data_IF_650792691833
#
_entry.id   IF_650792691833
#
_cell.length_a   1.000
_cell.length_b   1.000
_cell.length_c   1.000
_cell.angle_alpha   90.00
_cell.angle_beta   90.00
_cell.angle_gamma   90.00
#
_symmetry.space_group_name_H-M   'P 1'
#
loop_
_entity.id
_entity.type
_entity.pdbx_description
1 polymer ?
#
# COMPACT_ATOMS: atom_id res chain seq x y z
N UNK A 1 -25.53 21.17 -38.87
CA UNK A 1 -24.11 20.73 -39.05
C UNK A 1 -23.55 22.07 -38.78
N UNK A 2 -22.47 21.73 -37.82
CA UNK A 2 -21.29 20.41 -38.20
C UNK A 2 -21.03 20.49 -36.51
N UNK A 3 -21.22 20.10 -35.64
CA UNK A 3 -20.14 18.78 -34.85
C UNK A 3 -19.27 19.18 -33.96
N UNK A 4 -19.55 19.59 -32.88
CA UNK A 4 -18.87 19.20 -32.09
C UNK A 4 -17.96 17.71 -32.00
N UNK A 5 -16.73 18.12 -31.75
CA UNK A 5 -15.96 16.98 -31.54
C UNK A 5 -15.21 16.63 -29.88
N UNK A 6 -16.30 16.07 -29.46
CA UNK A 6 -15.68 15.68 -27.91
C UNK A 6 -14.39 14.79 -27.90
N UNK A 7 -13.61 15.34 -27.64
CA UNK A 7 -12.09 14.23 -26.98
C UNK A 7 -12.38 13.34 -26.04
N UNK A 8 -11.88 12.12 -25.93
CA UNK A 8 -11.94 11.38 -24.97
C UNK A 8 -11.07 11.20 -24.26
N UNK A 9 -11.47 12.40 -22.75
CA UNK A 9 -10.92 11.86 -21.49
C UNK A 9 -10.10 10.58 -21.18
N UNK A 10 -8.91 10.33 -21.49
CA UNK A 10 -8.57 9.57 -21.09
C UNK A 10 -6.70 9.32 -20.90
N UNK A 11 -6.23 10.34 -19.67
CA UNK A 11 -5.46 10.42 -19.59
C UNK A 11 -4.54 9.53 -18.45
N UNK A 12 -3.25 8.83 -18.58
CA UNK A 12 -2.60 7.87 -18.04
C UNK A 12 -2.98 8.25 -16.51
N UNK A 13 -3.37 6.89 -15.46
CA UNK A 13 -3.52 7.23 -14.46
C UNK A 13 -1.98 7.35 -13.45
N UNK A 14 -2.64 8.16 -12.79
CA UNK A 14 -0.67 8.44 -12.14
C UNK A 14 -0.62 7.45 -10.90
N UNK A 15 0.61 7.11 -11.31
CA UNK A 15 1.13 5.80 -10.67
C UNK A 15 1.51 6.33 -9.46
N UNK A 16 0.76 6.54 -8.22
CA UNK A 16 1.53 7.32 -6.99
C UNK A 16 1.48 6.60 -5.89
N UNK A 17 1.83 4.68 -5.62
CA UNK A 17 1.59 4.04 -4.80
C UNK A 17 2.93 3.25 -4.59
N UNK A 18 3.62 3.94 -3.56
CA UNK A 18 5.08 3.26 -3.31
C UNK A 18 5.17 3.11 -1.93
N UNK A 19 6.26 2.46 -1.26
CA UNK A 19 6.59 2.63 0.21
C UNK A 19 7.87 3.47 0.27
N UNK A 20 7.51 4.79 1.01
CA UNK A 20 8.62 5.71 1.41
C UNK A 20 9.97 4.76 1.83
N UNK A 21 11.03 5.34 1.19
CA UNK A 21 12.01 5.02 1.89
C UNK A 21 12.75 5.05 2.42
N UNK A 22 12.07 5.14 4.13
CA UNK A 22 12.32 5.82 5.20
C UNK A 22 13.39 4.48 5.75
N UNK A 23 14.74 4.65 6.11
CA UNK A 23 15.75 3.43 6.67
C UNK A 23 15.08 3.24 8.15
N UNK A 24 15.11 1.85 8.59
CA UNK A 24 14.93 1.56 9.46
C UNK A 24 15.67 2.04 10.70
N UNK A 25 15.21 3.03 11.60
CA UNK A 25 15.77 2.98 12.86
C UNK A 25 16.97 1.52 13.45
N UNK A 26 17.91 2.00 13.45
CA UNK A 26 18.63 0.76 14.02
C UNK A 26 18.83 1.01 15.82
N UNK A 27 18.42 0.32 16.31
CA UNK A 27 18.34 0.38 18.22
C UNK A 27 19.35 0.55 18.86
N UNK A 28 19.80 1.38 18.58
CA UNK A 28 21.45 2.21 18.93
C UNK A 28 21.00 3.48 19.82
N UNK A 29 20.22 3.82 20.04
CA UNK A 29 19.84 5.50 20.47
C UNK A 29 18.30 5.36 21.25
N UNK A 30 19.08 4.48 22.77
CA UNK A 30 17.75 4.47 23.31
C UNK A 30 18.24 4.43 25.03
N UNK A 31 19.04 5.47 24.94
CA UNK A 31 19.13 5.50 26.65
C UNK A 31 18.93 6.81 27.40
N UNK A 32 18.34 7.76 27.61
CA UNK A 32 17.19 8.47 28.72
C UNK A 32 16.04 8.17 29.28
N UNK A 33 16.33 7.09 30.72
CA UNK A 33 15.01 7.30 31.27
C UNK A 33 14.16 8.38 31.49
N UNK A 34 12.68 7.91 31.93
CA UNK A 34 11.89 8.52 33.30
C UNK A 34 10.98 7.19 33.79
N UNK A 35 11.14 7.12 35.03
CA UNK A 35 10.25 6.19 35.65
C UNK A 35 8.67 6.68 36.25
N UNK A 36 8.06 5.52 36.72
CA UNK A 36 7.02 6.08 37.90
C UNK A 36 6.52 4.82 37.72
N UNK A 37 6.86 3.83 38.54
CA UNK A 37 5.89 3.65 39.75
C UNK A 37 4.58 2.49 39.67
N UNK A 38 4.64 1.72 40.29
CA UNK A 38 3.78 0.44 40.90
C UNK A 38 2.72 0.08 42.09
N UNK A 39 1.65 0.50 42.38
CA UNK A 39 1.40 -0.54 43.84
C UNK A 39 0.53 -1.74 43.14
N UNK A 40 0.25 -2.73 44.88
CA UNK A 40 0.24 -4.04 44.49
C UNK A 40 -0.66 -5.40 44.43
N UNK A 41 -0.94 -6.28 44.65
CA UNK A 41 -2.28 -6.99 44.48
C UNK A 41 -2.96 -8.06 45.21
N UNK A 42 -4.00 -8.08 44.95
CA UNK A 42 -4.92 -9.10 46.09
C UNK A 42 -6.19 -9.58 45.17
N UNK A 43 -7.16 -10.42 45.70
CA UNK A 43 -6.85 -11.85 45.23
C UNK A 43 -8.33 -12.35 44.62
N UNK A 44 -8.19 -13.63 44.82
CA UNK A 44 -9.34 -14.30 43.46
C UNK A 44 -11.03 -14.34 43.71
N UNK A 45 -11.52 -14.87 42.60
CA UNK A 45 -13.01 -15.44 42.90
C UNK A 45 -14.28 -15.07 43.58
N UNK A 46 -15.34 -15.08 42.58
CA UNK A 46 -15.75 -16.69 41.97
C UNK A 46 -16.53 -16.45 40.77
N UNK A 47 -16.44 -17.63 39.86
CA UNK A 47 -17.23 -18.11 38.88
C UNK A 47 -18.68 -17.57 38.98
N UNK A 48 -18.85 -17.19 37.78
CA UNK A 48 -20.23 -16.93 36.99
C UNK A 48 -20.46 -17.55 35.93
N UNK A 49 -21.40 -18.82 35.55
CA UNK A 49 -21.70 -19.20 34.54
C UNK A 49 -22.54 -18.45 33.58
N UNK A 50 -21.95 -18.19 32.42
CA UNK A 50 -22.67 -17.67 31.43
C UNK A 50 -22.97 -18.25 30.21
N UNK A 51 -23.84 -18.70 30.53
CA UNK A 51 -25.06 -19.52 29.36
C UNK A 51 -24.89 -18.41 28.13
N UNK A 52 -24.66 -19.36 26.99
CA UNK A 52 -24.72 -19.21 26.01
C UNK A 52 -26.26 -19.10 25.18
N UNK A 53 -26.75 -17.96 25.57
CA UNK A 53 -28.24 -17.58 24.62
C UNK A 53 -27.85 -16.96 23.43
N UNK A 54 -27.68 -17.29 22.36
CA UNK A 54 -27.46 -16.85 21.12
C UNK A 54 -28.29 -16.13 20.80
N UNK A 55 -28.69 -14.89 21.15
CA UNK A 55 -30.20 -13.95 20.58
C UNK A 55 -29.29 -12.60 19.34
N UNK A 56 -29.74 -13.43 18.28
CA UNK A 56 -29.45 -12.35 17.20
C UNK A 56 -30.37 -11.32 17.40
N UNK A 57 -29.11 -9.88 17.84
CA UNK A 57 -30.11 -8.35 17.77
C UNK A 57 -29.93 -7.53 16.65
N UNK A 58 -30.58 -8.01 16.14
CA UNK A 58 -31.18 -7.11 14.52
C UNK A 58 -30.29 -5.02 15.53
N UNK A 59 -29.35 -4.71 15.43
CA UNK A 59 -28.73 -3.79 15.69
C UNK A 59 -29.77 -2.47 14.54
N UNK A 60 -30.11 -1.74 15.39
CA UNK A 60 -31.09 -0.48 14.55
C UNK A 60 -30.09 0.48 14.52
N UNK A 61 -30.36 1.40 13.83
CA UNK A 61 -29.33 2.40 13.29
C UNK A 61 -29.76 3.68 14.64
N UNK A 62 -30.66 3.51 15.14
CA UNK A 62 -30.55 5.09 16.45
C UNK A 62 -29.76 4.31 17.61
N UNK A 63 -29.81 2.96 17.92
CA UNK A 63 -28.81 2.36 18.89
C UNK A 63 -27.51 2.45 18.81
N UNK A 64 -26.99 2.53 17.33
CA UNK A 64 -25.56 2.56 16.89
C UNK A 64 -25.18 3.96 17.10
N UNK A 65 -26.28 4.93 16.69
CA UNK A 65 -25.69 6.52 17.03
C UNK A 65 -25.95 7.21 18.29
N UNK A 66 -26.43 6.06 19.61
CA UNK A 66 -26.50 6.71 20.71
C UNK A 66 -24.83 5.91 21.68
N UNK A 67 -24.22 5.19 21.28
CA UNK A 67 -22.74 4.46 21.52
C UNK A 67 -21.85 5.12 20.57
N UNK A 68 -22.06 5.72 19.59
CA UNK A 68 -21.17 6.44 18.58
C UNK A 68 -20.59 7.75 19.28
N UNK A 69 -20.45 8.44 20.21
CA UNK A 69 -20.35 9.78 20.89
C UNK A 69 -19.02 9.40 21.70
N UNK A 70 -18.93 8.27 22.72
CA UNK A 70 -17.65 7.91 22.91
C UNK A 70 -16.55 7.43 22.70
N UNK A 71 -16.95 5.83 21.99
CA UNK A 71 -16.14 5.24 21.24
C UNK A 71 -15.62 6.25 19.39
N UNK A 72 -16.20 7.21 19.21
CA UNK A 72 -15.66 8.42 18.03
C UNK A 72 -14.66 9.21 19.11
N UNK A 73 -15.10 9.92 20.07
CA UNK A 73 -13.83 11.02 20.59
C UNK A 73 -12.38 9.87 20.91
N UNK A 74 -12.41 8.73 21.10
CA UNK A 74 -11.58 7.78 21.35
C UNK A 74 -10.82 6.95 20.19
N UNK A 75 -12.02 7.30 18.86
CA UNK A 75 -11.00 7.02 18.05
C UNK A 75 -10.31 7.96 17.15
N UNK A 76 -10.89 9.14 16.87
CA UNK A 76 -10.45 10.39 16.34
C UNK A 76 -8.98 10.71 17.18
N UNK A 77 -9.17 10.92 18.97
CA UNK A 77 -8.16 11.11 19.37
C UNK A 77 -6.53 10.33 19.02
N UNK A 78 -7.16 8.54 18.78
CA UNK A 78 -6.11 7.69 18.24
C UNK A 78 -5.61 8.20 16.68
N UNK A 79 -6.70 8.41 16.05
CA UNK A 79 -6.72 8.67 14.13
C UNK A 79 -5.95 9.81 14.29
N UNK A 80 -5.85 10.99 15.17
CA UNK A 80 -4.77 12.18 15.38
C UNK A 80 -3.03 11.63 15.97
N UNK A 81 -3.29 10.68 16.93
CA UNK A 81 -1.54 10.15 16.89
C UNK A 81 -1.47 9.33 15.88
N UNK A 82 -1.95 8.81 14.59
CA UNK A 82 -1.46 8.27 14.18
C UNK A 82 -1.26 9.10 12.45
N UNK A 83 -1.92 10.77 12.31
CA UNK A 83 -1.38 12.04 11.81
C UNK A 83 -0.67 12.96 12.31
N UNK A 84 0.28 12.75 13.19
CA UNK A 84 0.93 13.05 13.73
C UNK A 84 2.64 13.36 13.38
N UNK A 85 2.77 12.18 12.29
CA UNK A 85 4.22 12.03 11.52
C UNK A 85 3.75 12.30 9.99
N UNK A 86 4.58 12.62 9.22
CA UNK A 86 4.66 12.71 7.98
C UNK A 86 4.06 10.69 7.62
N UNK A 87 5.02 9.91 8.09
CA UNK A 87 5.29 8.58 7.55
C UNK A 87 4.04 7.95 7.91
N UNK A 88 3.35 8.12 8.90
CA UNK A 88 1.72 8.30 9.70
C UNK A 88 0.57 8.36 8.48
N UNK A 89 0.39 10.13 8.60
CA UNK A 89 -0.08 10.63 7.31
C UNK A 89 0.33 9.85 5.94
N UNK A 90 0.97 9.21 5.54
CA UNK A 90 1.30 8.76 4.17
C UNK A 90 1.19 7.23 4.34
N UNK A 91 0.61 6.61 5.29
CA UNK A 91 0.48 5.07 5.54
C UNK A 91 -1.39 5.63 5.91
N UNK A 92 -1.46 6.44 5.99
CA UNK A 92 -3.57 6.35 6.14
C UNK A 92 -3.87 6.65 4.71
N UNK A 93 -3.09 7.34 4.00
CA UNK A 93 -3.28 7.99 2.78
C UNK A 93 -3.47 6.63 2.06
N UNK A 94 -1.77 5.69 1.99
CA UNK A 94 -2.32 4.56 1.15
C UNK A 94 -3.08 3.83 1.10
N UNK A 95 -3.62 3.37 2.78
CA UNK A 95 -4.58 2.21 3.16
C UNK A 95 -6.01 3.04 2.21
N UNK A 96 -6.36 4.66 2.71
CA UNK A 96 -7.56 5.42 1.80
C UNK A 96 -7.31 5.32 0.54
N UNK A 97 -6.56 5.37 -0.05
CA UNK A 97 -5.97 4.90 -2.01
C UNK A 97 -6.51 3.68 -2.25
N UNK A 98 -5.50 2.76 -1.69
CA UNK A 98 -5.81 1.53 -1.96
C UNK A 98 -7.40 0.53 -1.86
N UNK A 99 -7.74 0.97 -1.05
CA UNK A 99 -9.13 0.42 0.25
C UNK A 99 -9.76 1.11 -1.43
N UNK A 100 -10.04 2.72 -0.95
CA UNK A 100 -10.93 3.16 -2.05
C UNK A 100 -11.07 2.65 -3.63
N UNK A 101 -9.85 2.26 -4.09
CA UNK A 101 -9.47 2.08 -5.43
C UNK A 101 -10.01 0.15 -5.78
N UNK A 102 -9.83 -0.14 -4.61
CA UNK A 102 -10.83 -1.83 -4.38
C UNK A 102 -12.14 -2.47 -4.82
N UNK A 103 -12.63 -1.09 -3.66
CA UNK A 103 -14.09 -1.42 -3.47
C UNK A 103 -14.73 -0.28 -4.46
N UNK A 104 -14.21 0.83 -5.53
CA UNK A 104 -14.42 1.37 -6.23
C UNK A 104 -14.63 0.33 -7.82
N UNK A 105 -13.25 0.04 -7.74
CA UNK A 105 -13.38 -1.28 -8.69
C UNK A 105 -14.78 -2.49 -8.88
N UNK A 106 -14.92 -3.04 -7.44
CA UNK A 106 -15.73 -4.45 -6.54
C UNK A 106 -17.11 -3.58 -6.68
N UNK A 107 -17.66 -2.38 -6.40
CA UNK A 107 -19.20 -1.70 -6.84
C UNK A 107 -18.90 -1.70 -8.36
N UNK A 108 -18.00 -1.40 -9.19
CA UNK A 108 -18.64 -1.09 -10.95
C UNK A 108 -18.84 -2.39 -11.20
N UNK A 109 -17.73 -3.38 -10.74
CA UNK A 109 -18.30 -5.19 -11.04
C UNK A 109 -19.62 -5.59 -10.81
N UNK A 110 -19.84 -5.39 -9.57
CA UNK A 110 -21.32 -5.83 -8.86
C UNK A 110 -22.43 -5.25 -9.82
N UNK A 111 -22.34 -3.90 -10.29
CA UNK A 111 -23.05 -2.46 -10.59
C UNK A 111 -23.62 -3.06 -12.24
N UNK A 112 -22.29 -3.60 -12.78
CA UNK A 112 -22.20 -4.40 -14.30
C UNK A 112 -23.18 -5.58 -14.26
N UNK A 113 -22.72 -6.32 -13.22
CA UNK A 113 -23.10 -7.55 -13.21
C UNK A 113 -24.38 -7.71 -12.93
N UNK A 114 -25.21 -6.63 -12.12
CA UNK A 114 -26.73 -6.48 -11.68
C UNK A 114 -27.53 -6.19 -12.72
N UNK A 115 -26.74 -4.95 -13.78
CA UNK A 115 -27.42 -4.40 -14.83
C UNK A 115 -27.58 -5.49 -15.96
N UNK A 116 -26.52 -6.70 -15.81
CA UNK A 116 -26.61 -7.67 -17.39
C UNK A 116 -27.56 -8.69 -16.77
N UNK A 117 -27.54 -8.60 -15.63
CA UNK A 117 -28.68 -9.82 -15.31
C UNK A 117 -30.22 -9.16 -15.35
N UNK A 118 -30.18 -7.96 -14.59
CA UNK A 118 -31.28 -7.34 -15.44
C UNK A 118 -32.06 -7.07 -16.95
N UNK A 119 -31.11 -6.82 -17.27
CA UNK A 119 -31.12 -6.85 -18.76
C UNK A 119 -31.32 -8.29 -19.34
N UNK A 120 -31.11 -9.60 -19.00
CA UNK A 120 -30.72 -10.70 -19.52
C UNK A 120 -32.77 -11.42 -18.91
N UNK A 121 -32.98 -10.95 -17.83
CA UNK A 121 -34.48 -10.88 -17.61
C UNK A 121 -35.57 -10.61 -18.42
N UNK A 122 -34.85 -8.52 -18.97
CA UNK A 122 -35.91 -8.22 -20.01
C UNK A 122 -35.92 -8.65 -21.44
N UNK A 123 -34.87 -9.24 -21.39
CA UNK A 123 -35.02 -9.84 -22.91
C UNK A 123 -35.83 -11.28 -22.90
N UNK A 124 -35.62 -12.05 -21.15
CA UNK A 124 -36.47 -13.16 -21.60
C UNK A 124 -37.72 -12.74 -21.73
N UNK A 125 -38.27 -11.79 -20.62
CA UNK A 125 -39.53 -11.51 -20.53
C UNK A 125 -39.94 -10.94 -21.84
N UNK A 126 -39.42 -10.62 -22.98
CA UNK A 126 -39.74 -9.87 -24.02
C UNK A 126 -39.70 -11.48 -25.19
N UNK A 127 -39.01 -12.20 -25.24
CA UNK A 127 -39.49 -13.87 -25.57
C UNK A 127 -40.51 -14.15 -24.83
N UNK A 128 -40.96 -13.76 -24.65
CA UNK A 128 -41.93 -14.53 -23.65
C UNK A 128 -43.70 -13.75 -24.13
N UNK A 129 -43.91 -12.63 -24.96
CA UNK A 129 -44.47 -12.29 -25.50
C UNK A 129 -45.34 -12.03 -27.02
N UNK A 130 -46.40 -12.43 -27.10
CA UNK A 130 -47.08 -12.98 -28.33
C UNK A 130 -46.37 -11.76 -29.96
N UNK A 131 -46.03 -12.65 -30.62
CA UNK A 131 -46.12 -12.03 -31.85
C UNK A 131 -47.71 -11.29 -32.41
N UNK A 132 -48.19 -10.29 -32.97
CA UNK A 132 -47.01 -8.88 -33.49
C UNK A 132 -47.56 -7.59 -33.46
N UNK A 133 -48.10 -7.66 -32.08
CA UNK A 133 -48.45 -6.20 -31.78
C UNK A 133 -48.32 -5.89 -30.26
N UNK A 134 -47.36 -6.01 -29.53
CA UNK A 134 -46.88 -5.23 -28.84
C UNK A 134 -46.03 -4.46 -28.93
N UNK A 135 -46.20 -3.22 -28.69
CA UNK A 135 -45.27 -1.80 -28.47
C UNK A 135 -44.85 -1.95 -26.52
N UNK A 136 -43.49 -2.36 -27.07
CA UNK A 136 -42.66 -2.68 -25.63
C UNK A 136 -42.43 -1.19 -25.67
N UNK A 137 -42.76 -0.41 -24.91
CA UNK A 137 -42.96 1.03 -23.91
C UNK A 137 -41.84 0.74 -22.89
N UNK A 138 -40.55 0.86 -23.01
CA UNK A 138 -39.48 0.71 -21.85
C UNK A 138 -39.57 2.04 -21.46
N UNK A 139 -40.74 2.35 -20.82
CA UNK A 139 -39.89 3.66 -19.77
C UNK A 139 -39.09 3.23 -18.83
N UNK A 140 -37.90 4.46 -18.59
CA UNK A 140 -37.15 4.64 -17.86
C UNK A 140 -37.43 4.64 -16.67
N UNK A 141 -37.47 3.64 -15.60
CA UNK A 141 -37.91 4.03 -14.46
C UNK A 141 -38.34 4.86 -13.51
N UNK A 142 -38.94 6.13 -13.59
CA UNK A 142 -39.45 7.12 -12.29
C UNK A 142 -40.74 6.62 -11.87
N UNK A 143 -40.44 5.27 -11.13
CA UNK A 143 -41.83 5.29 -10.17
C UNK A 143 -43.18 4.55 -10.76
N UNK A 144 -43.49 3.47 -10.18
CA UNK A 144 -44.89 2.80 -10.27
C UNK A 144 -44.95 1.42 -11.11
N UNK A 145 -44.05 0.25 -11.33
CA UNK A 145 -44.92 -0.71 -11.64
C UNK A 145 -45.38 -1.52 -10.44
N UNK A 146 -46.68 -1.82 -10.19
CA UNK A 146 -47.08 -2.61 -8.91
C UNK A 146 -47.36 -3.70 -10.05
N UNK A 147 -46.10 -4.59 -9.56
CA UNK A 147 -46.18 -6.30 -9.82
C UNK A 147 -45.59 -6.66 -8.79
N UNK A 148 -46.49 -8.12 -8.54
CA UNK A 148 -46.32 -8.70 -7.07
C UNK A 148 -45.21 -9.53 -7.09
N UNK A 149 -44.42 -9.25 -8.20
CA UNK A 149 -42.93 -10.05 -8.44
C UNK A 149 -41.70 -8.74 -8.97
N UNK A 150 -41.83 -7.53 -8.60
CA UNK A 150 -40.74 -7.05 -8.95
C UNK A 150 -39.33 -6.05 -8.25
N UNK A 151 -38.89 -7.39 -8.29
CA UNK A 151 -37.43 -7.37 -7.78
C UNK A 151 -36.39 -6.59 -8.76
N UNK A 152 -37.02 -6.22 -10.03
CA UNK A 152 -36.08 -5.21 -11.05
C UNK A 152 -35.89 -4.02 -10.73
N UNK A 153 -36.86 -3.37 -10.28
CA UNK A 153 -36.51 -1.62 -10.21
C UNK A 153 -35.34 -1.97 -8.90
N UNK A 154 -35.82 -2.41 -7.69
CA UNK A 154 -35.10 -2.45 -6.74
C UNK A 154 -33.61 -2.84 -6.78
N UNK A 155 -33.26 -3.36 -7.65
CA UNK A 155 -31.63 -4.28 -8.31
C UNK A 155 -31.52 -2.60 -9.17
N UNK A 156 -31.96 -2.60 -9.94
CA UNK A 156 -31.73 -1.35 -10.59
C UNK A 156 -31.12 -0.05 -9.93
N UNK A 157 -31.84 0.73 -8.97
CA UNK A 157 -31.71 1.62 -7.80
C UNK A 157 -30.28 0.76 -7.43
N UNK A 158 -29.98 -0.28 -6.78
CA UNK A 158 -28.90 -0.58 -6.40
C UNK A 158 -27.63 -0.54 -7.21
N UNK A 159 -28.15 -1.20 -8.71
CA UNK A 159 -27.17 -1.21 -9.16
C UNK A 159 -26.49 0.48 -9.73
N UNK A 160 -27.26 1.34 -9.73
CA UNK A 160 -27.02 2.83 -9.75
C UNK A 160 -26.25 3.06 -8.90
N UNK A 161 -27.10 3.26 -7.52
CA UNK A 161 -26.08 3.42 -6.07
C UNK A 161 -24.49 3.01 -6.13
N UNK A 162 -23.80 1.66 -6.35
CA UNK A 162 -23.27 1.00 -6.80
C UNK A 162 -22.46 1.44 -7.52
N UNK A 163 -23.28 2.10 -9.01
CA UNK A 163 -21.78 2.83 -9.64
C UNK A 163 -21.30 3.94 -9.35
N UNK A 164 -22.35 4.81 -8.69
CA UNK A 164 -22.17 6.34 -8.10
C UNK A 164 -21.09 6.10 -7.03
N UNK A 165 -21.45 5.36 -6.23
CA UNK A 165 -20.31 5.08 -4.67
C UNK A 165 -18.97 4.51 -5.35
N UNK A 166 -19.13 3.41 -6.42
CA UNK A 166 -18.08 3.27 -7.17
C UNK A 166 -17.37 4.02 -7.51
N UNK A 167 -17.77 5.01 -8.81
CA UNK A 167 -17.15 6.72 -9.30
C UNK A 167 -16.52 7.20 -8.14
N UNK A 168 -17.40 7.59 -6.76
CA UNK A 168 -17.06 8.66 -5.96
C UNK A 168 -15.71 7.95 -4.98
N UNK A 169 -15.81 6.92 -4.30
CA UNK A 169 -14.47 6.11 -4.21
C UNK A 169 -13.24 5.74 -5.25
N UNK A 170 -13.73 5.44 -6.70
CA UNK A 170 -12.45 5.94 -7.52
C UNK A 170 -11.62 7.42 -7.56
N UNK A 171 -12.19 8.29 -7.29
CA UNK A 171 -12.29 9.28 -7.46
C UNK A 171 -11.64 10.09 -5.77
N UNK A 172 -11.89 10.00 -5.12
CA UNK A 172 -11.31 9.52 -3.78
C UNK A 172 -9.64 8.94 -3.49
N UNK A 173 -9.94 7.84 -4.31
CA UNK A 173 -8.35 7.09 -4.36
C UNK A 173 -7.66 7.62 -5.38
N UNK A 174 -8.12 8.09 -6.50
CA UNK A 174 -7.07 9.28 -7.46
C UNK A 174 -6.27 10.46 -6.65
N UNK A 175 -7.61 10.86 -5.72
CA UNK A 175 -7.09 12.36 -4.61
C UNK A 175 -6.23 11.81 -4.28
N UNK A 176 -5.77 10.83 -3.18
CA UNK A 176 -5.19 10.08 -2.32
C UNK A 176 -3.94 9.75 -2.53
N UNK A 177 -3.79 9.40 -4.22
CA UNK A 177 -2.65 8.83 -5.10
C UNK A 177 -1.65 10.12 -5.03
N UNK A 178 -2.84 10.74 -5.58
CA UNK A 178 -2.67 12.48 -5.97
C UNK A 178 -1.41 13.02 -4.80
N UNK A 179 -1.97 13.09 -4.00
CA UNK A 179 -1.79 13.49 -2.16
C UNK A 179 -0.33 12.88 -2.06
N UNK A 180 -0.11 11.59 -2.38
CA UNK A 180 1.50 10.81 -1.89
C UNK A 180 1.97 11.35 -3.22
N UNK A 181 1.97 11.70 -4.36
CA UNK A 181 2.90 12.06 -5.24
C UNK A 181 3.28 13.58 -5.35
N UNK A 182 2.64 14.29 -4.77
CA UNK A 182 3.49 15.55 -3.85
C UNK A 182 3.85 15.53 -2.69
N UNK A 183 3.65 14.73 -1.98
CA UNK A 183 4.23 14.55 -0.93
C UNK A 183 5.85 13.74 -0.72
N UNK A 184 5.69 13.06 -1.84
CA UNK A 184 6.76 12.30 -2.99
C UNK A 184 7.77 13.41 -3.36
N UNK A 185 7.27 14.51 -3.43
CA UNK A 185 8.74 15.89 -4.12
C UNK A 185 9.59 16.41 -3.09
N UNK A 186 9.02 16.25 -1.87
CA UNK A 186 10.12 16.63 -0.76
C UNK A 186 10.42 15.27 -0.20
N UNK A 187 10.59 13.94 -0.55
CA UNK A 187 11.47 13.13 -0.27
C UNK A 187 12.50 12.92 -0.99
N UNK A 188 13.04 13.88 -2.15
CA UNK A 188 14.33 14.02 -2.64
C UNK A 188 15.17 14.58 -1.78
N UNK A 189 14.74 15.53 -0.95
CA UNK A 189 15.93 15.45 0.72
C UNK A 189 16.20 14.20 0.98
N UNK A 190 15.21 13.43 1.36
CA UNK A 190 14.98 12.53 1.74
C UNK A 190 16.85 11.16 1.24
N UNK A 191 16.30 11.37 -0.07
CA UNK A 191 17.33 10.73 -0.79
C UNK A 191 18.67 11.36 -0.83
N UNK A 192 19.02 12.42 -0.50
CA UNK A 192 19.88 13.59 -0.23
C UNK A 192 20.79 12.71 0.97
N UNK A 193 20.00 12.76 1.96
CA UNK A 193 20.54 11.91 3.78
C UNK A 193 21.08 10.73 3.06
N UNK A 194 20.16 9.84 2.44
CA UNK A 194 20.55 8.40 2.26
C UNK A 194 21.67 8.57 1.11
N UNK A 195 22.25 9.27 -0.09
CA UNK A 195 23.59 9.27 -0.24
C UNK A 195 24.74 9.74 0.75
N UNK A 196 24.08 11.07 1.06
CA UNK A 196 25.80 11.39 2.14
C UNK A 196 25.71 10.08 3.17
N UNK A 197 24.23 9.26 3.60
CA UNK A 197 25.11 8.57 4.41
C UNK A 197 25.79 6.93 4.01
N UNK A 198 25.60 6.85 2.79
CA UNK A 198 26.43 6.11 2.03
C UNK A 198 27.97 6.16 1.12
N UNK A 199 27.94 7.24 1.02
CA UNK A 199 29.26 8.09 0.73
C UNK A 199 30.02 8.00 1.64
N UNK A 200 29.34 8.33 2.83
CA UNK A 200 30.40 8.69 4.25
C UNK A 200 30.71 6.84 4.59
N UNK A 201 30.15 6.18 4.45
CA UNK A 201 29.86 4.87 4.81
C UNK A 201 31.66 4.39 3.96
N UNK A 202 31.08 4.60 2.71
CA UNK A 202 32.27 4.25 1.47
C UNK A 202 33.81 5.12 1.80
N UNK A 203 33.65 6.05 2.25
CA UNK A 203 34.77 6.51 2.66
C UNK A 203 36.02 6.35 4.35
N UNK A 204 34.93 6.18 4.98
CA UNK A 204 34.89 5.16 6.43
C UNK A 204 35.77 3.88 5.95
N UNK A 205 35.41 3.07 5.14
CA UNK A 205 35.98 2.08 4.77
C UNK A 205 36.97 2.30 4.00
N UNK A 206 37.28 3.33 2.92
CA UNK A 206 38.37 3.63 2.67
C UNK A 206 39.49 3.40 3.59
N UNK A 207 39.49 5.12 4.43
CA UNK A 207 40.49 5.51 5.30
C UNK A 207 40.93 4.15 6.42
N UNK A 208 40.25 2.88 6.54
CA UNK A 208 40.23 2.40 7.38
C UNK A 208 41.28 1.26 6.70
N UNK A 209 41.18 0.87 5.36
CA UNK A 209 41.83 -0.07 4.28
C UNK A 209 43.25 1.34 4.48
N UNK A 210 43.18 2.04 4.47
CA UNK A 210 44.52 2.89 4.30
C UNK A 210 45.25 3.14 5.51
N UNK A 211 44.66 2.82 7.13
CA UNK A 211 45.43 3.26 8.00
C UNK A 211 45.94 1.95 9.06
N UNK A 212 45.91 1.23 7.92
CA UNK A 212 46.35 -0.15 8.48
C UNK A 212 47.85 -0.63 8.15
N UNK A 213 48.80 0.51 7.63
CA UNK A 213 49.84 0.37 7.35
C UNK A 213 51.03 0.56 8.41
N UNK A 214 50.96 1.16 9.83
CA UNK A 214 52.00 1.46 10.48
C UNK A 214 51.69 1.23 11.78
N UNK A 215 51.77 -0.10 12.17
CA UNK A 215 52.35 -0.77 13.57
C UNK A 215 53.25 -1.96 13.54
N UNK A 216 54.37 -1.85 13.58
CA UNK A 216 55.25 -2.98 13.58
C UNK A 216 55.27 -3.13 15.03
N UNK A 217 55.81 -4.59 15.51
CA UNK A 217 55.87 -5.32 16.84
C UNK A 217 54.69 -5.41 17.67
N UNK A 218 54.81 -6.98 17.67
CA UNK A 218 55.19 -8.14 17.84
C UNK A 218 54.80 -9.46 17.61
N UNK A 219 55.11 -10.32 17.09
CA UNK A 219 54.89 -12.07 17.67
C UNK A 219 53.73 -13.18 17.02
N UNK A 220 54.02 -14.07 15.97
CA UNK A 220 53.84 -15.28 15.45
C UNK A 220 52.19 -15.56 16.44
N UNK A 221 51.37 -17.00 16.00
CA UNK A 221 51.18 -17.55 14.71
C UNK A 221 49.83 -18.00 14.64
N UNK A 222 49.93 -18.75 13.29
CA UNK A 222 48.93 -19.75 13.01
C UNK A 222 47.19 -19.78 13.58
N UNK A 223 46.28 -19.29 12.62
CA UNK A 223 45.63 -20.13 11.58
C UNK A 223 44.64 -19.20 10.60
N UNK A 224 45.54 -19.64 9.28
CA UNK A 224 45.04 -19.01 8.35
C UNK A 224 43.96 -20.35 7.67
N UNK A 225 42.42 -19.79 7.88
CA UNK A 225 41.54 -20.51 6.85
C UNK A 225 39.88 -20.15 7.58
N UNK A 226 39.25 -18.89 7.07
CA UNK A 226 38.51 -18.25 6.94
C UNK A 226 37.81 -16.52 6.60
N UNK A 227 38.92 -15.81 6.39
CA UNK A 227 39.28 -14.15 5.59
C UNK A 227 38.51 -13.84 4.33
N UNK A 228 38.34 -15.02 4.06
CA UNK A 228 37.89 -14.94 2.12
C UNK A 228 36.51 -14.30 1.85
N UNK A 229 35.47 -14.54 3.09
CA UNK A 229 34.00 -14.46 2.63
C UNK A 229 33.57 -13.37 2.82
N UNK A 230 34.15 -12.41 3.92
CA UNK A 230 33.38 -11.15 4.51
C UNK A 230 33.42 -9.63 3.48
N UNK A 231 34.94 -9.45 2.95
CA UNK A 231 35.22 -8.36 2.01
C UNK A 231 34.35 -8.66 1.03
N UNK A 232 33.84 -9.96 0.60
CA UNK A 232 33.02 -9.66 -0.87
C UNK A 232 31.29 -9.43 -0.73
N UNK A 233 30.92 -10.22 0.66
CA UNK A 233 30.11 -10.14 0.87
C UNK A 233 29.30 -8.32 1.35
N UNK A 234 30.33 -7.77 1.92
CA UNK A 234 30.32 -6.23 2.28
C UNK A 234 29.98 -5.14 0.85
N UNK A 235 31.38 -5.96 0.19
CA UNK A 235 31.02 -4.98 -1.09
C UNK A 235 29.97 -5.44 -2.08
N UNK A 236 29.16 -6.71 -1.88
CA UNK A 236 28.17 -6.74 -2.33
C UNK A 236 26.97 -5.99 -1.78
N UNK A 237 26.32 -6.58 -0.55
CA UNK A 237 25.85 -5.32 0.17
C UNK A 237 25.95 -3.78 0.01
N UNK A 238 27.09 -3.14 -0.69
CA UNK A 238 27.41 -2.15 -1.09
C UNK A 238 26.53 -1.84 -2.10
N UNK A 239 27.00 -2.51 -3.11
CA UNK A 239 26.51 -2.19 -4.49
C UNK A 239 24.92 -2.48 -4.54
N UNK A 240 24.17 -3.51 -3.72
CA UNK A 240 23.30 -3.80 -3.76
C UNK A 240 22.10 -2.43 -3.08
N UNK A 241 22.98 -1.50 -2.40
CA UNK A 241 22.54 -0.35 -1.79
C UNK A 241 22.81 0.73 -2.59
N UNK A 242 23.63 1.15 -3.00
CA UNK A 242 24.17 1.94 -4.55
C UNK A 242 22.99 1.90 -5.17
N UNK A 243 22.60 0.79 -5.69
CA UNK A 243 22.07 -0.01 -7.02
C UNK A 243 19.92 0.46 -6.48
N UNK A 244 19.80 0.39 -4.90
CA UNK A 244 18.73 0.78 -4.84
C UNK A 244 18.70 2.56 -4.73
N UNK A 245 19.17 2.98 -4.18
CA UNK A 245 19.59 4.21 -4.29
C UNK A 245 19.36 4.69 -5.45
N UNK A 246 19.96 4.32 -6.87
CA UNK A 246 19.99 4.86 -8.10
C UNK A 246 18.82 4.72 -8.13
N UNK A 247 18.08 3.37 -8.40
CA UNK A 247 16.67 3.22 -9.09
C UNK A 247 15.80 3.70 -8.40
N UNK A 248 15.79 4.22 -7.23
CA UNK A 248 14.85 4.93 -6.41
C UNK A 248 14.63 6.55 -7.26
N UNK A 249 16.04 7.11 -6.93
CA UNK A 249 16.40 8.69 -7.43
C UNK A 249 15.80 8.13 -8.95
N UNK A 250 16.27 7.12 -9.85
CA UNK A 250 14.99 7.11 -11.77
C UNK A 250 13.76 7.45 -11.29
N UNK A 251 13.56 6.90 -10.14
CA UNK A 251 12.14 6.59 -10.69
C UNK A 251 11.26 7.89 -9.97
N UNK A 252 12.15 8.65 -8.90
CA UNK A 252 11.62 9.65 -8.49
C UNK A 252 11.44 10.82 -9.32
N UNK A 253 12.82 11.01 -9.87
CA UNK A 253 13.19 12.37 -11.11
C UNK A 253 11.99 11.74 -12.20
N UNK A 254 11.73 10.65 -12.79
CA UNK A 254 10.69 10.68 -13.69
C UNK A 254 9.20 10.67 -13.45
N UNK A 255 8.98 10.34 -12.28
CA UNK A 255 7.57 10.27 -11.75
C UNK A 255 7.27 11.64 -11.74
N UNK A 256 8.24 12.59 -10.74
CA UNK A 256 8.21 14.36 -10.56
C UNK A 256 7.66 14.91 -11.86
N UNK A 257 8.70 14.40 -12.62
CA UNK A 257 8.44 14.99 -14.35
C UNK A 257 7.78 15.05 -14.71
N UNK A 258 7.27 13.99 -14.76
CA UNK A 258 5.99 13.61 -15.63
C UNK A 258 4.54 14.15 -14.97
N UNK A 259 4.67 14.15 -13.36
CA UNK A 259 3.81 15.06 -12.12
C UNK A 259 3.34 16.45 -12.66
N UNK A 260 4.59 16.64 -12.58
CA UNK A 260 5.07 18.31 -12.69
C UNK A 260 4.59 18.81 -13.96
N UNK A 261 5.09 18.23 -15.15
CA UNK A 261 4.50 18.26 -16.87
C UNK A 261 3.02 18.49 -16.78
N UNK A 262 2.23 17.15 -16.55
CA UNK A 262 0.70 17.42 -16.32
C UNK A 262 0.35 18.45 -15.50
N UNK A 263 1.21 19.22 -14.99
CA UNK A 263 0.47 20.12 -14.11
C UNK A 263 0.69 21.85 -14.68
N UNK A 264 1.48 21.65 -16.33
CA UNK A 264 2.15 22.32 -16.56
C UNK A 264 3.37 23.55 -15.65
N UNK A 265 4.04 22.72 -15.06
CA UNK A 265 4.65 23.36 -14.77
C UNK A 265 5.93 23.35 -15.33
N UNK A 266 6.33 22.13 -15.67
CA UNK A 266 7.35 21.46 -16.73
C UNK A 266 6.73 21.35 -18.43
N UNK A 267 7.63 20.91 -19.20
CA UNK A 267 7.37 21.16 -20.29
C UNK A 267 7.08 19.67 -21.40
N UNK A 268 6.98 18.83 -20.81
CA UNK A 268 6.73 17.34 -21.16
C UNK A 268 5.33 17.20 -21.64
N UNK A 269 5.29 16.20 -23.11
CA UNK A 269 4.41 16.14 -23.82
C UNK A 269 3.69 14.69 -22.87
N UNK A 270 2.04 14.61 -23.21
CA UNK A 270 1.32 13.71 -22.60
C UNK A 270 2.32 12.45 -22.91
N UNK A 271 2.62 12.08 -24.18
CA UNK A 271 3.57 10.75 -24.88
C UNK A 271 4.76 10.45 -23.78
N UNK A 272 5.60 11.34 -23.48
CA UNK A 272 6.70 11.85 -22.83
C UNK A 272 6.57 11.67 -21.38
N UNK A 273 5.32 11.75 -20.77
CA UNK A 273 4.67 12.15 -19.29
C UNK A 273 4.60 10.01 -19.31
N UNK A 274 3.75 9.61 -20.35
CA UNK A 274 3.31 8.45 -20.01
C UNK A 274 4.72 7.22 -20.22
N UNK A 275 5.55 7.82 -21.14
CA UNK A 275 6.69 7.24 -21.27
C UNK A 275 7.64 7.29 -19.48
N UNK A 276 8.02 8.43 -19.10
CA UNK A 276 8.31 8.57 -18.18
C UNK A 276 8.12 8.06 -16.64
N UNK A 277 6.78 7.58 -17.00
CA UNK A 277 6.00 6.74 -15.97
C UNK A 277 5.89 5.01 -16.05
N UNK A 278 5.88 4.95 -17.47
CA UNK A 278 6.68 3.33 -17.69
C UNK A 278 7.95 3.31 -17.46
N UNK A 279 8.70 3.91 -17.45
CA UNK A 279 10.30 3.58 -17.39
C UNK A 279 10.72 3.74 -15.95
N UNK A 280 10.20 5.23 -15.06
CA UNK A 280 10.28 5.18 -13.89
C UNK A 280 9.92 3.98 -13.48
N UNK A 281 8.78 3.25 -13.53
CA UNK A 281 8.07 2.35 -12.75
C UNK A 281 9.08 0.68 -13.34
N UNK A 282 9.88 0.77 -14.30
CA UNK A 282 11.00 0.13 -14.51
C UNK A 282 11.76 -0.01 -13.07
N UNK A 283 12.33 0.71 -13.07
CA UNK A 283 13.42 1.55 -11.87
C UNK A 283 13.02 0.78 -11.03
N UNK A 284 11.53 1.12 -10.53
CA UNK A 284 10.88 0.59 -9.33
C UNK A 284 11.00 -0.60 -8.97
N UNK A 285 10.68 -1.22 -9.91
CA UNK A 285 10.26 -2.72 -10.30
C UNK A 285 12.39 -3.49 -9.90
N UNK A 286 13.03 -2.63 -10.48
CA UNK A 286 14.88 -3.36 -10.11
C UNK A 286 14.82 -2.66 -8.56
N UNK A 287 14.17 -1.83 -7.76
CA UNK A 287 14.36 -1.59 -6.50
C UNK A 287 13.52 -2.86 -5.90
N UNK A 288 12.65 -3.26 -6.26
CA UNK A 288 11.53 -4.15 -5.52
C UNK A 288 11.92 -5.44 -5.80
N UNK A 289 12.69 -5.76 -6.81
CA UNK A 289 13.46 -7.36 -6.77
C UNK A 289 15.05 -6.49 -6.05
N UNK A 290 15.45 -6.20 -5.74
CA UNK A 290 16.78 -5.47 -5.00
C UNK A 290 16.23 -6.27 -3.28
N UNK A 291 15.25 -5.37 -3.28
CA UNK A 291 14.53 -5.26 -1.56
C UNK A 291 14.24 -6.99 -1.36
N UNK A 292 13.83 -7.69 -2.63
CA UNK A 292 13.52 -9.35 -2.32
C UNK A 292 14.57 -9.77 -1.96
N UNK A 293 15.66 -9.92 -2.88
CA UNK A 293 16.39 -10.56 -3.06
C UNK A 293 16.99 -10.32 -1.49
N UNK A 294 17.41 -8.93 -0.97
CA UNK A 294 17.94 -8.64 0.20
C UNK A 294 17.11 -9.33 1.36
N UNK A 295 15.96 -9.12 1.61
CA UNK A 295 15.47 -9.61 2.70
C UNK A 295 15.08 -11.44 2.54
N UNK A 296 15.42 -11.84 1.23
CA UNK A 296 15.47 -13.25 1.31
C UNK A 296 16.61 -14.04 2.04
N UNK A 297 17.49 -13.40 1.47
CA UNK A 297 19.38 -13.21 1.70
C UNK A 297 19.52 -13.33 3.27
N UNK A 298 18.72 -12.54 3.61
CA UNK A 298 19.06 -11.80 5.79
C UNK A 298 18.36 -13.20 6.30
N UNK A 299 17.07 -13.76 5.58
CA UNK A 299 16.11 -14.64 5.81
C UNK A 299 16.87 -16.15 6.05
N UNK A 300 17.11 -16.14 4.58
CA UNK A 300 18.36 -17.67 4.91
C UNK A 300 19.14 -17.42 5.60
N UNK A 301 20.17 -16.52 5.69
CA UNK A 301 21.25 -16.45 6.82
C UNK A 301 21.05 -16.34 8.27
N UNK A 302 19.85 -16.39 8.51
CA UNK A 302 18.89 -16.14 9.80
C UNK A 302 18.69 -17.57 10.01
N UNK A 303 17.97 -18.36 9.28
CA UNK A 303 17.51 -19.65 9.57
C UNK A 303 18.80 -20.61 9.19
N UNK A 304 20.17 -20.84 8.81
CA UNK A 304 20.71 -21.01 8.78
C UNK A 304 21.69 -21.02 10.37
N UNK A 305 21.19 -19.96 10.36
CA UNK A 305 22.30 -19.89 11.87
C UNK A 305 20.92 -20.36 13.50
N UNK A 306 19.96 -20.14 12.97
CA UNK A 306 18.56 -20.48 14.16
C UNK A 306 18.90 -21.65 15.00
N UNK A 307 19.68 -22.13 15.97
CA UNK A 307 19.35 -23.05 17.35
C UNK A 307 17.91 -22.73 17.90
N UNK A 308 17.53 -24.15 18.61
CA UNK A 308 16.42 -23.69 19.65
C UNK A 308 16.46 -22.96 20.55
N UNK A 309 17.19 -21.74 20.67
CA UNK A 309 17.81 -20.73 21.59
C UNK A 309 17.98 -19.24 21.30
N UNK A 310 16.95 -19.18 20.06
CA UNK A 310 16.88 -17.92 19.41
C UNK A 310 16.33 -16.96 20.30
N UNK A 311 16.44 -15.44 20.52
CA UNK A 311 15.98 -14.62 21.42
C UNK A 311 14.86 -13.89 21.09
N UNK A 312 14.08 -13.52 22.28
CA UNK A 312 12.83 -12.76 21.69
C UNK A 312 12.71 -11.77 20.44
N UNK A 313 13.69 -11.06 20.60
CA UNK A 313 14.57 -9.34 19.69
C UNK A 313 14.92 -10.54 18.37
N UNK A 314 15.50 -11.54 18.23
CA UNK A 314 15.70 -12.06 17.03
C UNK A 314 14.27 -12.54 16.13
N UNK A 315 13.48 -13.27 17.31
CA UNK A 315 12.06 -13.57 16.76
C UNK A 315 11.54 -12.76 16.02
N UNK A 316 11.27 -11.15 16.78
CA UNK A 316 10.94 -10.19 16.59
C UNK A 316 11.34 -9.45 15.29
N UNK A 317 12.83 -9.68 15.58
CA UNK A 317 13.61 -8.79 13.85
C UNK A 317 13.18 -10.04 13.31
N UNK A 318 13.10 -11.30 12.66
CA UNK A 318 12.84 -12.31 11.53
C UNK A 318 11.31 -11.58 11.33
N UNK A 319 10.10 -11.73 12.32
CA UNK A 319 9.05 -11.33 12.25
C UNK A 319 8.47 -10.06 11.54
N UNK A 320 9.50 -8.93 11.69
CA UNK A 320 9.68 -7.85 11.37
C UNK A 320 10.03 -7.99 9.49
N UNK A 321 11.62 -9.03 9.55
CA UNK A 321 11.95 -8.95 7.74
C UNK A 321 10.50 -9.82 6.79
N UNK A 322 9.75 -10.70 7.90
CA UNK A 322 8.59 -11.29 7.04
C UNK A 322 7.49 -10.63 6.53
N UNK A 323 7.35 -9.71 7.29
CA UNK A 323 6.35 -8.53 7.09
C UNK A 323 6.68 -7.50 5.89
N UNK A 324 7.92 -7.44 5.97
CA UNK A 324 8.93 -6.06 4.91
C UNK A 324 8.76 -7.93 3.84
N UNK A 325 8.89 -8.68 3.64
CA UNK A 325 8.92 -9.72 2.68
C UNK A 325 6.89 -9.37 1.94
N UNK A 326 6.52 -9.63 2.67
CA UNK A 326 4.91 -9.94 2.36
C UNK A 326 4.22 -8.74 1.77
N UNK A 327 4.96 -7.25 2.22
CA UNK A 327 4.61 -5.97 1.94
C UNK A 327 5.34 -6.06 0.26
N UNK A 328 6.41 -6.20 0.37
CA UNK A 328 7.25 -6.49 -1.06
C UNK A 328 6.62 -7.35 -2.12
N UNK A 329 6.22 -8.29 -1.92
CA UNK A 329 5.78 -9.75 -2.65
C UNK A 329 4.12 -8.87 -3.32
N UNK A 330 3.46 -8.11 -2.32
CA UNK A 330 2.45 -7.41 -2.65
C UNK A 330 2.75 -6.35 -3.73
N UNK A 331 3.56 -5.84 -3.60
CA UNK A 331 4.29 -4.95 -4.30
C UNK A 331 4.83 -5.24 -6.01
N UNK A 332 5.41 -6.54 -5.78
CA UNK A 332 6.22 -7.26 -6.94
C UNK A 332 4.98 -7.35 -8.26
N UNK A 333 3.99 -7.72 -7.87
CA UNK A 333 3.17 -8.11 -9.56
C UNK A 333 2.71 -6.54 -9.73
N UNK A 334 2.63 -5.09 -9.39
CA UNK A 334 2.09 -3.95 -9.40
C UNK A 334 3.23 -3.29 -9.46
N UNK A 335 4.50 -3.44 -9.79
CA UNK A 335 5.17 -2.54 -10.20
C UNK A 335 5.90 -3.01 -11.63
N UNK A 336 5.82 -5.01 -11.81
CA UNK A 336 5.71 -5.22 -12.99
C UNK A 336 4.74 -4.66 -13.75
N UNK A 337 3.61 -4.38 -13.45
CA UNK A 337 2.33 -4.16 -13.80
C UNK A 337 2.76 -2.83 -14.38
N UNK A 338 2.83 -1.72 -13.73
CA UNK A 338 2.95 -0.44 -14.51
C UNK A 338 4.59 -0.52 -15.40
N UNK A 339 5.21 -1.13 -15.08
CA UNK A 339 6.33 -1.01 -15.95
C UNK A 339 6.16 -1.01 -16.89
N UNK A 340 5.24 -1.77 -18.06
CA UNK A 340 4.45 -1.86 -19.22
C UNK A 340 3.49 -1.08 -19.76
N UNK A 341 3.48 -0.60 -20.88
CA UNK A 341 2.70 0.67 -20.81
C UNK A 341 1.08 0.23 -21.06
N UNK A 342 0.74 -1.10 -21.29
CA UNK A 342 -0.45 -1.43 -21.59
C UNK A 342 -0.98 -1.88 -19.94
N UNK A 343 -0.06 -2.55 -19.13
CA UNK A 343 0.09 -3.37 -17.75
C UNK A 343 -1.10 -4.86 -18.48
N UNK A 344 -1.04 -5.16 -16.99
CA UNK A 344 -1.63 -6.62 -17.27
C UNK A 344 -2.69 -7.49 -16.37
N UNK A 345 -2.49 -6.35 -15.54
CA UNK A 345 -3.66 -6.53 -14.06
C UNK A 345 -4.61 -5.55 -13.88
N UNK A 346 -6.00 -6.31 -13.95
CA UNK A 346 -7.65 -5.57 -13.71
C UNK A 346 -7.54 -4.32 -12.75
N UNK A 347 -7.90 -3.16 -12.60
CA UNK A 347 -8.27 -2.20 -11.50
C UNK A 347 -8.44 -2.78 -10.25
N UNK A 348 -9.52 -4.26 -10.18
CA UNK A 348 -9.50 -4.96 -8.84
C UNK A 348 -8.69 -5.52 -8.51
N UNK A 349 -7.31 -6.11 -9.57
CA UNK A 349 -6.20 -6.78 -9.06
C UNK A 349 -5.16 -5.86 -8.11
N UNK A 350 -4.99 -4.77 -9.10
CA UNK A 350 -3.98 -3.55 -8.43
C UNK A 350 -4.63 -2.87 -7.13
N UNK A 351 -6.20 -2.81 -6.95
CA UNK A 351 -6.31 -2.20 -5.78
C UNK A 351 -6.55 -3.10 -4.63
N UNK A 352 -6.47 -4.75 -5.33
CA UNK A 352 -6.25 -6.04 -3.87
C UNK A 352 -4.50 -5.83 -3.54
N UNK A 353 -4.06 -6.10 -4.93
CA UNK A 353 -2.66 -6.13 -4.26
C UNK A 353 -1.82 -4.65 -3.12
N UNK A 354 -2.22 -3.80 -3.71
CA UNK A 354 -2.24 -2.64 -3.03
C UNK A 354 -2.51 -2.32 -1.22
N UNK A 355 -3.81 -2.72 -1.56
CA UNK A 355 -4.77 -2.93 0.07
C UNK A 355 -3.24 -3.77 1.10
N UNK A 356 -3.15 -4.50 0.39
CA UNK A 356 -2.28 -5.78 1.55
C UNK A 356 -1.48 -5.10 2.22
N UNK A 357 -0.53 -3.94 1.53
CA UNK A 357 0.80 -3.04 2.41
C UNK A 357 0.07 -2.14 2.94
N UNK A 358 -1.16 -2.12 2.31
CA UNK A 358 -1.88 -0.48 2.99
C UNK A 358 -2.59 -0.97 4.21
N UNK A 359 -3.02 -2.19 4.08
CA UNK A 359 -3.99 -2.73 5.64
C UNK A 359 -2.43 -2.83 6.84
N UNK A 360 -1.61 -3.86 6.23
CA UNK A 360 -0.69 -4.14 7.10
C UNK A 360 0.18 -3.11 7.68
N UNK A 361 0.63 -2.20 6.77
CA UNK A 361 1.13 -0.83 7.62
C UNK A 361 0.41 0.05 8.43
N UNK A 362 -1.11 0.03 8.17
CA UNK A 362 -1.92 1.10 9.19
C UNK A 362 -2.30 0.22 10.17
N UNK A 363 -2.27 -1.02 10.52
CA UNK A 363 -2.48 -2.08 11.36
C UNK A 363 -1.28 -1.89 11.83
N UNK A 364 0.19 -1.72 11.89
CA UNK A 364 1.20 -1.62 12.36
C UNK A 364 1.33 -0.60 12.96
N UNK A 365 0.71 0.88 12.17
CA UNK A 365 0.79 2.19 13.13
C UNK A 365 -0.23 2.27 13.98
N UNK A 366 -1.35 1.70 13.94
CA UNK A 366 -2.62 1.73 14.66
C UNK A 366 -2.14 1.10 16.07
N UNK A 367 -0.81 0.04 15.71
CA UNK A 367 -0.83 -1.00 17.24
C UNK A 367 0.15 -0.06 17.93
N UNK A 368 1.23 0.67 17.36
CA UNK A 368 2.48 1.56 17.67
C UNK A 368 1.80 2.75 18.29
N UNK A 369 0.38 3.14 17.88
CA UNK A 369 0.15 4.93 18.36
C UNK A 369 -1.03 4.07 19.32
N UNK A 370 -1.22 3.02 19.94
CA UNK A 370 -2.40 2.65 20.46
C UNK A 370 -2.07 3.28 21.97
#
# INVERSE_FOLDING_TARGET
MTETTSVPETGPTPISDLPTGEPIPTLSDSKAASSITTPPPTPPSPTSSRTTSTTTTTTTLPALLKVLPSSADAFLSHLQRCLATPSGVDTLLLFVCYLSRFTGAALTRLSQTLLRRTARELVALVFTLPPPKAAIIIEAAGATASGKNSSAPARTAAARLAALLGKRLSSLGSLASEARTIARLWSLVGMYFWAKRLTLQLLASYSSSTGNGNSSTATSEKDDASEGGSSSSDKLAALVDWAQLVSCVMFQVLENGAYLSGRGVLGWTPAEQGRAYVVGSRWLCVYTGLELGRLLAGLVSKAGAGGEFASAEEREEVGAMRRSMAINLAWAPLTLHWATEKGFLSDLAVGAGGCIPGVLQMRKLWRDTA
#
